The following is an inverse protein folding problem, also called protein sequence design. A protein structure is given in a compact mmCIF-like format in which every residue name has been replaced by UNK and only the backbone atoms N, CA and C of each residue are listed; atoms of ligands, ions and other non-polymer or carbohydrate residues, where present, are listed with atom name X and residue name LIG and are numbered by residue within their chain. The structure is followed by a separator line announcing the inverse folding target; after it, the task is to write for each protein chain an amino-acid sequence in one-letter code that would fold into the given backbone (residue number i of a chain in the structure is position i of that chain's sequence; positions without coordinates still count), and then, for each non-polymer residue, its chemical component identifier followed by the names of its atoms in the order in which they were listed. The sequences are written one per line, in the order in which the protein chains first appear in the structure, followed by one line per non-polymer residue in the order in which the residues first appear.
data_IF_548321886273
#
_entry.id   IF_548321886273
#
_cell.length_a   1.000
_cell.length_b   1.000
_cell.length_c   1.000
_cell.angle_alpha   90.00
_cell.angle_beta   90.00
_cell.angle_gamma   90.00
#
_symmetry.space_group_name_H-M   'P 1'
#
loop_
_entity.id
_entity.type
_entity.pdbx_description
1 polymer ?
#
# COMPACT_ATOMS: atom_id res chain seq x y z
N UNK A 1 15.57 -27.47 -4.34
CA UNK A 1 15.00 -28.19 -5.52
C UNK A 1 14.25 -26.81 -6.70
N UNK A 2 13.69 -25.54 -6.56
CA UNK A 2 13.56 -25.04 -7.55
C UNK A 2 14.95 -24.02 -7.74
N UNK A 3 15.66 -23.61 -7.03
CA UNK A 3 16.28 -23.05 -6.79
C UNK A 3 17.55 -23.51 -7.41
N UNK A 4 17.85 -24.93 -7.05
CA UNK A 4 18.96 -25.63 -8.14
C UNK A 4 18.79 -26.14 -8.97
N UNK A 5 17.61 -25.88 -9.84
CA UNK A 5 16.84 -25.97 -10.98
C UNK A 5 17.58 -24.68 -11.93
N UNK A 6 17.04 -23.80 -11.26
CA UNK A 6 17.31 -22.42 -11.59
C UNK A 6 18.58 -21.84 -11.84
N UNK A 7 19.64 -22.95 -11.27
CA UNK A 7 21.63 -22.69 -11.03
C UNK A 7 21.36 -22.00 -10.29
N UNK A 8 20.11 -21.16 -9.10
CA UNK A 8 20.72 -20.24 -8.26
C UNK A 8 21.33 -21.05 -6.97
N UNK A 9 22.76 -20.76 -6.78
CA UNK A 9 23.42 -20.95 -5.37
C UNK A 9 23.38 -20.56 -3.97
N UNK A 10 22.55 -19.12 -4.12
CA UNK A 10 22.65 -18.02 -3.00
C UNK A 10 20.68 -18.22 -2.65
N UNK A 11 20.14 -18.60 -1.69
CA UNK A 11 18.82 -18.29 -1.04
C UNK A 11 18.71 -17.42 -0.38
N UNK A 12 17.99 -16.39 -0.76
CA UNK A 12 17.41 -15.32 0.04
C UNK A 12 15.72 -15.43 0.17
N UNK A 13 15.56 -15.45 1.60
CA UNK A 13 14.26 -15.38 2.02
C UNK A 13 13.83 -14.38 1.80
N UNK A 14 12.66 -13.91 1.23
CA UNK A 14 11.93 -12.46 1.16
C UNK A 14 11.58 -12.21 2.52
N UNK A 15 12.13 -10.50 2.38
CA UNK A 15 10.84 -9.70 3.40
C UNK A 15 9.48 -9.99 3.02
N UNK A 16 8.15 -10.19 3.51
CA UNK A 16 7.16 -10.48 2.99
C UNK A 16 6.41 -9.08 2.96
N UNK A 17 5.66 -8.66 2.16
CA UNK A 17 4.92 -7.49 2.19
C UNK A 17 3.64 -7.99 2.45
N UNK A 18 2.60 -7.79 3.87
CA UNK A 18 1.58 -8.41 3.91
C UNK A 18 0.42 -7.01 3.53
N UNK A 19 -0.33 -7.49 3.11
CA UNK A 19 -1.53 -6.35 2.22
C UNK A 19 -2.60 -6.42 3.95
N UNK A 20 -2.67 -5.52 4.65
CA UNK A 20 -3.39 -5.79 5.90
C UNK A 20 -4.61 -4.92 5.73
N UNK A 21 -4.79 -3.70 4.66
CA UNK A 21 -6.18 -2.73 4.46
C UNK A 21 -6.11 -2.75 3.00
N UNK A 22 -6.77 -3.55 2.61
CA UNK A 22 -7.65 -3.39 1.25
C UNK A 22 -8.40 -1.92 1.03
N UNK A 23 -8.19 -1.54 0.07
CA UNK A 23 -9.06 -0.35 -0.49
C UNK A 23 -9.08 -0.52 -2.26
N UNK A 24 -8.81 0.61 -3.05
CA UNK A 24 -9.18 0.42 -4.65
C UNK A 24 -10.33 -0.40 -5.06
N UNK A 25 -10.33 -1.10 -5.79
CA UNK A 25 -11.17 -2.25 -6.66
C UNK A 25 -10.61 -3.26 -5.38
N UNK A 26 -10.48 -4.10 -4.77
CA UNK A 26 -10.19 -4.85 -3.90
C UNK A 26 -11.35 -4.64 -2.75
N UNK A 27 -11.69 -3.91 -2.56
CA UNK A 27 -12.71 -3.28 -1.64
C UNK A 27 -14.01 -2.64 -1.66
N UNK A 28 -15.48 -3.55 -0.96
CA UNK A 28 -16.47 -2.03 -1.01
C UNK A 28 -16.59 -1.27 -0.43
N UNK A 29 -15.58 -0.36 0.24
CA UNK A 29 -14.80 0.61 1.23
C UNK A 29 -14.84 1.93 0.15
N UNK A 30 -14.24 3.09 0.19
CA UNK A 30 -14.20 3.95 -0.65
C UNK A 30 -13.00 4.88 -0.91
N UNK A 31 -12.05 4.31 0.18
CA UNK A 31 -10.53 4.17 0.07
C UNK A 31 -9.80 4.05 -1.05
N UNK A 32 -9.48 4.85 -2.29
CA UNK A 32 -9.07 4.71 -3.63
C UNK A 32 -7.87 3.80 -3.60
N UNK A 33 -7.00 4.06 -2.95
CA UNK A 33 -5.48 3.44 -3.07
C UNK A 33 -5.95 1.96 -2.60
N UNK A 34 -5.12 1.26 -3.49
CA UNK A 34 -5.71 -0.51 -3.58
C UNK A 34 -4.85 -1.34 -1.91
N UNK A 35 -3.74 -1.22 -1.80
CA UNK A 35 -3.47 -1.91 -0.73
C UNK A 35 -2.11 -1.07 -0.15
N UNK A 36 -2.47 -1.49 1.24
CA UNK A 36 -1.77 -1.21 2.40
C UNK A 36 -1.07 -2.01 3.39
N UNK A 37 0.45 -1.69 3.00
CA UNK A 37 1.03 -3.27 3.33
C UNK A 37 1.95 -3.20 4.67
N UNK A 38 2.39 -3.85 5.51
CA UNK A 38 2.98 -3.81 6.52
C UNK A 38 4.05 -4.91 5.99
N UNK A 39 5.68 -4.30 6.26
CA UNK A 39 6.93 -4.76 5.54
C UNK A 39 7.97 -5.05 7.18
N UNK A 40 8.24 -6.27 7.51
CA UNK A 40 8.92 -6.73 8.89
C UNK A 40 10.25 -6.85 8.76
N UNK A 41 10.92 -5.67 8.40
CA UNK A 41 12.37 -5.64 7.70
C UNK A 41 13.19 -5.40 8.79
N UNK A 42 13.09 -5.76 10.13
CA UNK A 42 13.78 -5.86 11.38
C UNK A 42 14.07 -7.13 12.41
N UNK A 43 13.12 -8.09 10.91
CA UNK A 43 13.22 -9.39 11.59
C UNK A 43 14.47 -10.13 11.11
N UNK A 44 14.74 -10.85 12.19
CA UNK A 44 16.07 -11.62 11.97
C UNK A 44 15.81 -13.10 10.98
N UNK A 45 14.53 -13.54 10.54
CA UNK A 45 14.27 -14.41 10.03
C UNK A 45 13.09 -14.70 9.49
N UNK A 46 12.42 -15.46 8.61
CA UNK A 46 11.21 -14.98 7.57
C UNK A 46 10.48 -15.47 8.46
N UNK A 47 10.43 -16.42 9.88
CA UNK A 47 9.49 -17.07 10.72
C UNK A 47 9.41 -15.99 11.95
N UNK A 48 10.34 -15.19 12.21
CA UNK A 48 9.87 -13.95 12.55
C UNK A 48 9.27 -12.96 12.32
N UNK A 49 9.70 -12.64 11.00
CA UNK A 49 8.72 -11.85 9.99
C UNK A 49 7.16 -12.26 10.06
N UNK A 50 6.86 -13.48 9.55
CA UNK A 50 5.59 -14.00 9.85
C UNK A 50 5.06 -13.74 11.20
N UNK A 51 5.75 -14.20 12.25
CA UNK A 51 4.84 -13.63 13.62
C UNK A 51 4.62 -12.28 13.56
N UNK A 52 5.87 -11.38 13.47
CA UNK A 52 5.44 -10.03 13.56
C UNK A 52 4.10 -9.20 12.72
N UNK A 53 4.33 -9.52 11.47
CA UNK A 53 3.14 -9.29 10.42
C UNK A 53 1.90 -9.98 11.15
N UNK A 54 1.49 -11.02 11.95
CA UNK A 54 0.44 -11.79 12.12
C UNK A 54 -0.29 -11.32 13.63
N UNK A 55 0.74 -10.51 14.53
CA UNK A 55 0.67 -9.91 15.58
C UNK A 55 -0.14 -8.61 15.35
N UNK A 56 0.78 -7.74 14.20
CA UNK A 56 0.19 -6.58 13.89
C UNK A 56 -1.24 -6.37 13.14
N UNK A 57 -1.36 -7.27 12.53
CA UNK A 57 -2.75 -7.90 11.65
C UNK A 57 -3.92 -8.00 12.85
N UNK A 58 -3.48 -8.77 13.97
CA UNK A 58 -4.44 -8.82 15.01
C UNK A 58 -4.56 -7.98 16.20
N UNK A 59 -3.66 -7.14 16.04
CA UNK A 59 -3.72 -5.72 16.57
C UNK A 59 -4.54 -4.69 16.02
N UNK A 60 -4.28 -4.86 14.60
CA UNK A 60 -4.81 -3.75 14.10
C UNK A 60 -6.59 -3.91 13.49
N UNK A 61 -7.15 -5.24 13.89
CA UNK A 61 -8.76 -5.62 13.86
C UNK A 61 -9.18 -5.03 15.22
N UNK A 62 -8.32 -5.62 15.95
CA UNK A 62 -9.16 -4.85 17.10
C UNK A 62 -9.19 -3.18 17.25
N UNK A 63 -7.88 -3.26 16.82
CA UNK A 63 -8.16 -0.82 16.92
C UNK A 63 -9.35 -1.00 15.79
N UNK A 64 -9.57 -1.41 14.48
CA UNK A 64 -10.50 -1.50 13.85
C UNK A 64 -11.94 -1.62 14.09
N UNK A 65 -11.98 -2.23 14.87
CA UNK A 65 -13.17 -3.14 15.85
C UNK A 65 -13.85 -2.05 16.71
N UNK A 66 -12.80 -1.37 17.49
CA UNK A 66 -12.96 -0.45 18.30
C UNK A 66 -13.61 0.83 17.66
N UNK A 67 -12.99 1.40 16.43
CA UNK A 67 -12.98 2.88 15.67
C UNK A 67 -14.39 2.70 15.24
N UNK A 68 -14.55 1.81 14.07
CA UNK A 68 -15.39 1.41 12.76
C UNK A 68 -16.66 0.63 13.39
N UNK A 69 -16.42 -0.18 14.70
CA UNK A 69 -17.37 -1.45 14.74
C UNK A 69 -16.84 -2.82 13.80
N UNK A 70 -17.82 -3.98 14.55
CA UNK A 70 -17.09 -5.42 13.88
C UNK A 70 -17.39 -5.05 12.85
N UNK A 71 -18.19 -5.00 11.86
CA UNK A 71 -18.59 -4.96 10.46
C UNK A 71 -17.47 -4.47 9.68
N UNK A 72 -16.70 -3.57 10.26
CA UNK A 72 -15.11 -2.90 9.93
C UNK A 72 -13.97 -4.36 9.88
N UNK A 73 -14.65 -4.65 10.36
CA UNK A 73 -13.13 -5.92 10.09
C UNK A 73 -13.82 -7.42 8.89
N UNK A 74 -15.03 -6.78 8.38
CA UNK A 74 -14.70 -7.87 6.76
C UNK A 74 -13.51 -7.52 6.18
N UNK A 75 -13.00 -8.48 5.76
CA UNK A 75 -11.83 -8.39 4.93
C UNK A 75 -12.09 -8.28 3.42
N UNK A 76 -11.35 -7.76 2.52
CA UNK A 76 -11.26 -7.94 1.29
C UNK A 76 -11.05 -9.31 0.57
N UNK A 77 -10.35 -9.21 -0.70
CA UNK A 77 -10.27 -10.02 -1.05
C UNK A 77 -8.91 -10.93 -1.22
N UNK A 78 -8.16 -10.00 -0.21
CA UNK A 78 -6.65 -10.43 -0.14
C UNK A 78 -6.39 -10.69 1.31
N UNK A 79 -7.28 -10.82 2.44
CA UNK A 79 -8.05 -11.07 3.32
C UNK A 79 -7.05 -9.97 4.17
N UNK A 80 -6.55 -8.86 3.98
CA UNK A 80 -6.82 -7.39 4.40
C UNK A 80 -7.84 -6.49 4.84
N UNK A 81 -7.94 -5.68 5.85
CA UNK A 81 -9.51 -4.91 6.34
C UNK A 81 -9.74 -4.40 5.66
N UNK A 82 -11.16 -4.00 5.21
CA UNK A 82 -11.69 -2.96 4.28
C UNK A 82 -12.92 -1.98 5.50
N UNK A 83 -11.76 -1.20 6.08
CA UNK A 83 -13.11 -0.40 6.83
C UNK A 83 -13.32 0.81 5.96
N UNK A 84 -14.68 1.44 6.28
CA UNK A 84 -15.20 2.32 5.33
C UNK A 84 -14.62 3.58 5.37
N UNK A 85 -13.51 3.52 5.35
CA UNK A 85 -12.74 5.25 5.27
C UNK A 85 -12.72 5.80 3.83
N UNK A 86 -12.60 6.80 3.50
CA UNK A 86 -12.24 7.77 2.34
C UNK A 86 -10.75 7.96 2.37
N UNK A 87 -10.44 8.40 3.68
CA UNK A 87 -8.63 9.44 2.96
C UNK A 87 -7.67 8.37 3.58
N UNK A 88 -6.81 8.42 2.41
CA UNK A 88 -5.48 6.74 2.66
C UNK A 88 -4.82 7.13 3.75
N UNK A 89 -5.00 8.58 4.04
CA UNK A 89 -4.02 8.88 5.61
C UNK A 89 -4.50 7.95 6.80
N UNK A 90 -5.92 8.40 6.54
CA UNK A 90 -6.55 7.15 7.85
C UNK A 90 -5.86 5.65 7.95
N UNK A 91 -6.17 5.58 6.93
CA UNK A 91 -5.15 3.83 6.44
C UNK A 91 -3.85 3.75 6.91
N UNK A 92 -3.21 4.49 6.94
CA UNK A 92 -1.71 5.02 7.17
C UNK A 92 -1.70 5.04 8.61
N UNK A 93 -2.48 6.11 9.25
CA UNK A 93 -2.70 6.21 11.37
C UNK A 93 -3.20 5.01 11.57
N UNK A 94 -4.09 4.27 11.36
CA UNK A 94 -4.55 2.91 11.58
C UNK A 94 -3.19 1.87 11.79
N UNK A 95 -2.80 1.62 10.86
CA UNK A 95 -1.00 0.63 10.54
C UNK A 95 -0.42 1.12 11.54
N UNK A 96 0.08 2.58 11.34
CA UNK A 96 1.28 2.54 12.15
C UNK A 96 0.58 2.50 13.83
N UNK A 97 -0.64 2.94 14.26
CA UNK A 97 -0.77 2.64 15.79
C UNK A 97 -0.85 1.10 16.37
N UNK A 98 -1.56 0.19 15.00
CA UNK A 98 -1.18 -1.07 14.99
C UNK A 98 0.05 -1.28 15.20
N UNK A 99 1.45 -1.18 14.51
CA UNK A 99 2.78 -1.68 14.60
C UNK A 99 3.11 -0.85 16.27
N UNK A 100 2.94 0.32 16.38
CA UNK A 100 2.42 1.08 17.74
C UNK A 100 2.40 -0.26 18.67
N UNK A 101 1.35 -0.54 18.81
CA UNK A 101 0.49 -1.24 20.04
C UNK A 101 1.06 -2.72 19.51
N UNK A 102 1.98 -3.14 18.52
CA UNK A 102 2.29 -4.48 18.70
C UNK A 102 3.87 -4.42 18.75
N UNK A 103 4.04 -3.41 19.38
CA UNK A 103 5.79 -3.10 19.97
C UNK A 103 6.77 -2.94 18.71
N UNK A 104 6.33 -3.60 17.61
CA UNK A 104 7.10 -3.14 16.37
C UNK A 104 7.48 -2.22 15.79
N UNK A 105 7.45 -0.81 16.63
CA UNK A 105 7.84 1.07 15.93
C UNK A 105 9.70 0.64 15.65
N UNK A 106 10.05 0.88 14.24
CA UNK A 106 11.29 0.95 13.69
C UNK A 106 11.44 -0.51 13.14
N UNK A 107 10.95 -1.43 13.23
CA UNK A 107 11.09 -2.57 12.80
C UNK A 107 10.46 -3.28 11.35
N UNK A 108 9.07 -2.44 11.57
CA UNK A 108 8.33 -2.55 10.55
C UNK A 108 7.98 -1.29 9.88
N UNK A 109 8.24 -1.54 8.43
CA UNK A 109 7.69 -0.50 7.33
C UNK A 109 6.65 -0.52 6.52
N UNK A 110 6.07 -0.15 6.22
CA UNK A 110 5.09 0.17 5.23
C UNK A 110 5.40 0.63 3.95
N UNK A 111 4.11 -0.60 2.66
CA UNK A 111 4.63 -0.45 1.62
C UNK A 111 2.99 -0.03 0.74
N UNK A 112 3.14 0.74 -0.14
CA UNK A 112 1.52 0.79 -0.76
C UNK A 112 1.71 0.82 -1.88
N UNK A 113 0.43 -0.40 -2.64
CA UNK A 113 0.39 -0.68 -3.91
C UNK A 113 -1.61 0.52 -3.57
N UNK A 114 -0.70 1.55 -5.02
CA UNK A 114 -1.77 2.46 -5.03
C UNK A 114 -2.60 2.11 -6.02
N UNK A 115 -2.17 1.71 -7.39
CA UNK A 115 -3.20 0.79 -8.69
C UNK A 115 -3.66 2.45 -9.16
N UNK A 116 -2.90 3.60 -9.89
CA UNK A 116 -3.07 4.67 -9.63
C UNK A 116 -4.06 4.65 -11.23
N UNK A 117 -3.74 4.09 -12.22
CA UNK A 117 -4.62 3.68 -13.86
C UNK A 117 -5.98 3.41 -13.23
N UNK A 118 -6.24 2.91 -11.76
CA UNK A 118 -7.96 2.34 -11.36
C UNK A 118 -8.92 3.65 -11.64
N UNK A 119 -7.99 4.54 -11.09
CA UNK A 119 -8.76 5.89 -10.99
C UNK A 119 -8.20 7.11 -11.64
N UNK A 120 -7.63 6.83 -12.82
CA UNK A 120 -7.04 7.93 -13.47
C UNK A 120 -7.93 8.41 -14.93
N UNK A 121 -8.14 9.44 -14.76
CA UNK A 121 -9.20 10.37 -15.54
C UNK A 121 -8.78 11.87 -16.01
N UNK A 122 -9.07 11.71 -17.28
CA UNK A 122 -8.37 12.60 -18.21
C UNK A 122 -7.51 13.49 -17.75
N UNK A 123 -6.49 12.90 -17.47
CA UNK A 123 -5.21 13.33 -17.48
C UNK A 123 -4.68 13.46 -16.16
N UNK A 124 -6.09 13.34 -14.80
CA UNK A 124 -6.09 13.74 -13.58
C UNK A 124 -6.01 12.69 -12.88
N UNK A 125 -6.27 12.37 -11.35
CA UNK A 125 -6.70 11.17 -10.06
C UNK A 125 -7.65 11.31 -9.65
N UNK A 126 -8.99 10.59 -9.61
CA UNK A 126 -9.80 10.94 -8.84
C UNK A 126 -9.83 9.95 -7.63
N UNK A 127 -9.82 10.54 -6.44
CA UNK A 127 -9.48 9.59 -4.92
C UNK A 127 -10.99 9.26 -4.40
N UNK A 128 -12.00 9.42 -5.12
CA UNK A 128 -13.11 9.11 -4.65
C UNK A 128 -13.91 8.80 -5.92
N UNK A 129 -13.12 7.84 -6.71
CA UNK A 129 -13.59 7.16 -7.95
C UNK A 129 -15.07 5.94 -7.88
N UNK A 130 -14.69 5.38 -6.95
CA UNK A 130 -15.89 4.38 -6.34
C UNK A 130 -16.94 5.25 -6.30
N UNK A 131 -17.33 6.33 -6.03
CA UNK A 131 -18.70 7.11 -5.90
C UNK A 131 -18.99 7.82 -7.71
N UNK A 132 -19.83 7.23 -7.78
CA UNK A 132 -20.65 7.36 -9.46
C UNK A 132 -20.85 8.63 -9.74
N UNK A 133 -21.01 9.97 -8.08
CA UNK A 133 -20.94 11.08 -8.96
C UNK A 133 -19.96 12.13 -7.81
N UNK A 134 -18.81 11.25 -8.11
CA UNK A 134 -17.75 12.46 -8.01
C UNK A 134 -17.28 13.44 -8.92
N UNK A 135 -16.98 14.51 -8.06
CA UNK A 135 -16.57 15.73 -8.52
C UNK A 135 -15.29 15.94 -9.31
N UNK A 136 -15.21 16.42 -10.53
CA UNK A 136 -14.26 16.71 -11.35
C UNK A 136 -13.34 18.03 -10.77
N UNK A 137 -14.16 18.56 -10.16
CA UNK A 137 -12.99 19.55 -9.68
C UNK A 137 -12.27 19.55 -8.51
N UNK A 138 -12.28 18.19 -8.14
CA UNK A 138 -11.56 17.30 -6.54
C UNK A 138 -10.25 16.41 -7.53
N UNK A 139 -10.23 16.38 -8.41
CA UNK A 139 -9.45 15.48 -9.02
C UNK A 139 -7.81 16.18 -9.21
N UNK A 140 -7.29 15.30 -8.96
CA UNK A 140 -5.75 15.32 -8.47
C UNK A 140 -4.63 15.86 -9.68
N UNK A 141 -4.06 16.89 -10.02
CA UNK A 141 -2.91 16.93 -10.87
C UNK A 141 -2.09 16.15 -10.51
N UNK A 142 -1.26 15.48 -11.59
CA UNK A 142 -0.44 14.64 -11.67
C UNK A 142 0.57 14.81 -10.63
N UNK A 143 1.12 16.27 -10.45
CA UNK A 143 2.25 16.97 -9.47
C UNK A 143 1.59 17.15 -8.20
N UNK A 144 0.28 17.31 -7.87
CA UNK A 144 -0.44 16.98 -6.60
C UNK A 144 -0.56 15.55 -5.62
N UNK A 145 -0.62 15.00 -6.61
CA UNK A 145 -0.56 13.22 -6.29
C UNK A 145 0.87 13.31 -5.80
N UNK A 146 1.61 13.41 -6.55
CA UNK A 146 3.07 13.51 -5.96
C UNK A 146 3.55 13.72 -4.97
N UNK A 147 3.16 14.99 -4.47
CA UNK A 147 3.34 15.69 -3.64
C UNK A 147 2.26 15.06 -1.95
N UNK A 148 1.39 14.63 -2.58
CA UNK A 148 0.28 13.59 -1.32
C UNK A 148 1.22 12.90 -0.98
N UNK A 149 2.00 11.52 -1.93
CA UNK A 149 3.08 10.88 -1.86
C UNK A 149 4.45 11.19 -0.81
N UNK A 150 4.90 12.14 -1.08
CA UNK A 150 6.17 13.06 -0.65
C UNK A 150 5.49 13.16 0.70
N UNK A 151 4.52 13.86 1.15
CA UNK A 151 3.77 13.97 2.88
C UNK A 151 3.77 12.70 3.08
N UNK A 152 3.59 11.99 2.53
CA UNK A 152 2.86 10.36 3.14
C UNK A 152 4.30 10.12 3.80
N UNK A 153 5.43 9.68 2.84
CA UNK A 153 6.49 9.32 2.35
C UNK A 153 7.51 9.84 4.27
N UNK A 154 7.26 11.83 4.36
CA UNK A 154 7.69 12.36 5.34
C UNK A 154 7.01 11.83 6.56
N UNK A 155 5.56 11.78 6.77
CA UNK A 155 5.01 11.31 7.73
C UNK A 155 5.13 10.07 8.31
N UNK A 156 5.24 8.99 7.44
CA UNK A 156 4.81 7.54 7.78
C UNK A 156 6.09 7.04 7.43
N UNK A 157 6.73 5.20 8.20
CA UNK A 157 7.60 5.12 7.63
C UNK A 157 7.70 4.09 6.62
N UNK A 158 6.79 4.59 5.33
CA UNK A 158 6.83 3.95 3.73
C UNK A 158 8.23 3.97 3.49
N UNK A 159 8.53 2.79 2.77
CA UNK A 159 9.61 2.59 1.97
C UNK A 159 9.78 2.20 0.31
N UNK A 160 8.34 1.50 0.09
CA UNK A 160 7.83 1.37 -1.48
C UNK A 160 6.52 1.73 -1.68
N UNK A 161 6.46 1.85 -2.64
CA UNK A 161 4.96 2.84 -3.61
C UNK A 161 5.01 1.88 -4.63
N UNK A 162 3.75 1.71 -5.06
CA UNK A 162 3.78 0.44 -6.25
C UNK A 162 2.47 1.40 -6.78
N UNK A 163 2.77 1.15 -8.49
CA UNK A 163 1.88 1.97 -9.39
C UNK A 163 1.59 3.45 -8.67
N UNK A 164 2.15 4.51 -8.39
CA UNK A 164 1.73 5.67 -8.21
C UNK A 164 1.11 6.72 -9.14
N UNK A 165 1.36 6.13 -10.62
CA UNK A 165 0.64 6.71 -11.39
C UNK A 165 0.47 5.61 -12.39
N UNK A 166 -0.21 6.56 -13.29
CA UNK A 166 -1.14 5.49 -14.52
C UNK A 166 -0.23 4.46 -15.40
N UNK A 167 -0.53 4.00 -15.87
CA UNK A 167 0.65 3.13 -16.50
C UNK A 167 1.37 3.98 -17.67
N UNK A 168 0.55 4.90 -18.41
CA UNK A 168 0.97 5.41 -19.71
C UNK A 168 1.66 6.84 -19.20
N UNK A 169 1.56 7.23 -17.66
CA UNK A 169 2.09 8.03 -17.35
C UNK A 169 3.61 8.73 -16.88
N UNK A 170 4.86 8.54 -18.06
CA UNK A 170 5.79 8.09 -18.12
C UNK A 170 6.62 9.17 -17.22
N UNK A 171 6.00 10.42 -17.77
CA UNK A 171 6.96 11.79 -17.43
C UNK A 171 6.54 11.80 -15.44
N UNK A 172 5.55 11.87 -14.90
CA UNK A 172 5.13 11.40 -13.24
C UNK A 172 5.98 10.05 -12.92
N UNK A 173 6.42 8.86 -13.35
CA UNK A 173 6.99 7.85 -13.15
C UNK A 173 8.32 8.88 -13.11
N UNK A 174 8.71 9.22 -14.14
CA UNK A 174 10.23 9.27 -14.07
C UNK A 174 10.36 10.83 -12.72
N UNK A 175 9.41 11.47 -12.46
CA UNK A 175 9.68 12.56 -11.52
C UNK A 175 9.26 12.18 -10.08
N UNK A 176 8.69 11.64 -10.06
CA UNK A 176 8.69 10.69 -8.27
C UNK A 176 9.75 9.79 -8.27
N UNK A 177 10.44 8.60 -8.86
CA UNK A 177 11.67 8.18 -8.88
C UNK A 177 13.01 9.13 -8.71
N UNK A 178 12.69 9.98 -9.21
CA UNK A 178 13.58 11.21 -9.26
C UNK A 178 13.86 11.91 -7.69
N UNK A 179 12.58 12.27 -7.45
CA UNK A 179 12.16 12.78 -6.25
C UNK A 179 12.55 11.89 -4.87
N UNK A 180 12.51 10.73 -4.28
CA UNK A 180 12.39 10.00 -3.50
C UNK A 180 13.26 8.67 -3.17
N UNK A 181 14.02 8.71 -2.24
CA UNK A 181 14.98 7.37 -2.10
C UNK A 181 14.11 6.11 -2.23
N UNK A 182 13.05 6.45 -1.57
CA UNK A 182 12.22 4.95 -1.35
C UNK A 182 12.37 3.84 -2.82
N UNK A 183 11.89 2.57 -2.40
CA UNK A 183 11.28 1.83 -3.74
C UNK A 183 10.15 2.21 -3.98
N UNK A 184 10.31 2.39 -5.82
CA UNK A 184 9.26 2.50 -6.42
C UNK A 184 9.22 1.44 -7.27
N UNK A 185 7.95 0.48 -7.22
CA UNK A 185 8.02 -0.49 -8.57
C UNK A 185 6.39 -0.38 -9.30
N UNK A 186 6.95 -0.91 -10.79
CA UNK A 186 6.07 -0.85 -11.98
C UNK A 186 5.20 -2.16 -11.80
N UNK A 187 4.13 -2.13 -11.44
CA UNK A 187 3.26 -3.53 -12.15
C UNK A 187 2.38 -3.18 -13.51
N UNK A 188 1.50 -2.38 -13.19
CA UNK A 188 0.52 -2.00 -14.83
C UNK A 188 1.67 -1.32 -15.67
N UNK A 189 2.26 -0.85 -14.90
CA UNK A 189 3.36 0.35 -15.96
C UNK A 189 4.31 -1.29 -16.50
N UNK A 190 4.50 -1.88 -16.16
CA UNK A 190 5.73 -3.04 -16.97
C UNK A 190 5.01 -4.13 -17.10
N UNK A 191 3.75 -4.64 -16.38
CA UNK A 191 2.98 -6.21 -17.20
C UNK A 191 4.23 -7.03 -17.38
N UNK A 192 5.37 -6.98 -16.18
CA UNK A 192 6.63 -8.57 -16.40
C UNK A 192 6.52 -8.79 -18.07
N UNK A 193 6.62 -7.31 -18.53
CA UNK A 193 7.26 -7.23 -20.23
C UNK A 193 8.66 -6.93 -20.31
N UNK A 194 9.29 -7.54 -20.82
CA UNK A 194 10.82 -7.35 -21.13
C UNK A 194 10.95 -5.98 -21.93
N UNK A 195 9.53 -5.35 -22.77
CA UNK A 195 9.52 -4.26 -23.59
C UNK A 195 9.31 -3.52 -22.83
#
# INVERSE_FOLDING_TARGET
YIAELAGNKEIILPTPAFNVINGGSHAGNKLAMQEFMILPVGAANFTEAMKMGSEVYHHLKNIIKKKFGLDATAVGDEGGFAPNILENKEGLNLINEAIKVAGYEGKIKIGMDVAASEFHKDGKYDLDFKNEKSDPATYLEPKALENLYLDFIKEYPIVSIEDPFDQDGWDSWTSITAATPIQIVGDDLTVTNPE
#
